data_IF_308742209268
#
_entry.id   IF_308742209268
#
_cell.length_a   1.000
_cell.length_b   1.000
_cell.length_c   1.000
_cell.angle_alpha   90.00
_cell.angle_beta   90.00
_cell.angle_gamma   90.00
#
_symmetry.space_group_name_H-M   'P 1'
#
loop_
_entity.id
_entity.type
_entity.pdbx_description
1 polymer ?
#
# COMPACT_ATOMS: atom_id res chain seq x y z
N UNK A 1 -20.80 -7.59 9.94
CA UNK A 1 -19.79 -6.60 9.49
C UNK A 1 -19.54 -7.19 8.18
N UNK A 2 -19.64 -6.17 7.24
CA UNK A 2 -19.62 -6.68 5.68
C UNK A 2 -18.12 -6.99 5.29
N UNK A 3 -18.01 -8.19 4.81
CA UNK A 3 -16.71 -8.32 4.43
C UNK A 3 -15.43 -6.96 3.45
N UNK A 4 -14.67 -6.70 3.78
CA UNK A 4 -13.92 -5.98 2.79
C UNK A 4 -13.01 -6.86 1.62
N UNK A 5 -13.40 -6.35 0.92
CA UNK A 5 -13.78 -6.97 -0.47
C UNK A 5 -12.66 -6.25 -1.16
N UNK A 6 -11.30 -7.31 -2.15
CA UNK A 6 -10.41 -6.32 -2.72
C UNK A 6 -10.66 -5.81 -4.13
N UNK A 7 -10.50 -4.33 -4.74
CA UNK A 7 -10.80 -3.44 -5.87
C UNK A 7 -10.00 -3.60 -6.19
N UNK A 8 -9.99 -3.36 -7.41
CA UNK A 8 -8.81 -3.17 -8.84
C UNK A 8 -8.86 -1.93 -9.56
N UNK A 9 -7.30 -1.48 -8.92
CA UNK A 9 -7.57 0.06 -9.45
C UNK A 9 -6.16 0.30 -10.34
N UNK A 10 -5.95 0.63 -11.48
CA UNK A 10 -5.49 0.13 -12.53
C UNK A 10 -3.66 -0.78 -13.16
N UNK A 11 -5.03 -1.80 -12.66
CA UNK A 11 -4.48 -3.85 -12.59
C UNK A 11 -3.65 -3.51 -11.20
N UNK A 12 -3.88 -3.08 -10.27
CA UNK A 12 -3.62 -3.11 -8.99
C UNK A 12 -4.40 -3.48 -7.64
N UNK A 13 -4.16 -4.57 -7.23
CA UNK A 13 -4.75 -5.28 -6.20
C UNK A 13 -5.33 -4.38 -5.15
N UNK A 14 -5.96 -4.03 -4.44
CA UNK A 14 -5.90 -2.73 -3.29
C UNK A 14 -7.58 -3.12 -2.01
N UNK A 15 -7.04 -3.27 -1.01
CA UNK A 15 -8.24 -3.42 0.08
C UNK A 15 -7.95 -2.28 1.08
N UNK A 16 -9.06 -1.61 0.92
CA UNK A 16 -9.43 -0.52 1.81
C UNK A 16 -9.78 -0.69 3.01
N UNK A 17 -9.11 -1.17 3.84
CA UNK A 17 -9.61 -1.73 5.38
C UNK A 17 -10.59 -0.65 6.39
N UNK A 18 -10.14 0.85 5.62
CA UNK A 18 -10.63 1.74 6.69
C UNK A 18 -12.32 2.00 6.25
N UNK A 19 -12.94 1.27 5.18
CA UNK A 19 -14.07 1.23 4.76
C UNK A 19 -14.85 0.34 5.63
N UNK A 20 -14.45 -0.29 6.49
CA UNK A 20 -15.16 -1.53 7.53
C UNK A 20 -15.94 -0.63 8.69
N UNK A 21 -15.00 0.92 8.85
CA UNK A 21 -15.53 1.96 9.68
C UNK A 21 -16.66 2.89 9.33
N UNK A 22 -18.05 2.83 9.64
CA UNK A 22 -18.94 3.91 9.08
C UNK A 22 -18.31 5.05 9.02
N UNK A 23 -17.34 5.62 9.95
CA UNK A 23 -17.34 6.84 9.85
C UNK A 23 -15.13 6.93 9.14
N UNK A 24 -15.18 8.27 9.13
CA UNK A 24 -13.53 8.95 8.69
C UNK A 24 -12.78 8.53 10.21
N UNK A 25 -12.74 7.33 10.47
CA UNK A 25 -11.76 7.40 11.73
C UNK A 25 -10.27 7.14 11.29
N UNK A 26 -9.05 7.89 11.58
CA UNK A 26 -7.57 7.78 11.24
C UNK A 26 -7.26 7.04 12.75
N UNK A 27 -5.94 6.38 12.21
CA UNK A 27 -5.69 6.08 11.31
C UNK A 27 -6.06 5.30 10.16
N UNK A 28 -6.59 5.63 8.74
CA UNK A 28 -6.88 4.85 8.19
C UNK A 28 -5.66 3.94 6.84
N UNK A 29 -6.01 2.94 7.45
CA UNK A 29 -5.34 1.86 6.07
C UNK A 29 -5.90 0.90 5.00
N UNK A 30 -4.66 0.79 3.97
CA UNK A 30 -5.17 0.24 3.07
C UNK A 30 -3.73 -0.80 3.04
N UNK A 31 -4.08 -1.88 1.84
CA UNK A 31 -2.85 -2.80 1.92
C UNK A 31 -3.21 -2.90 -0.13
N UNK A 32 -2.03 -2.94 -0.13
CA UNK A 32 -1.98 -2.77 -1.86
C UNK A 32 -1.27 -4.04 -2.38
N UNK A 33 -1.25 -5.34 -3.45
CA UNK A 33 -0.60 -5.87 -3.82
C UNK A 33 0.32 -5.37 -4.79
N UNK A 34 1.36 -5.22 -5.55
CA UNK A 34 2.16 -5.16 -6.45
C UNK A 34 3.13 -6.39 -7.04
N UNK A 35 3.04 -6.31 -8.15
CA UNK A 35 4.55 -6.67 -8.64
C UNK A 35 5.72 -5.88 -8.23
N UNK A 36 6.45 -6.73 -8.52
CA UNK A 36 8.04 -6.02 -8.31
C UNK A 36 8.28 -4.77 -9.29
N UNK A 37 8.12 -4.89 -10.18
CA UNK A 37 8.08 -3.33 -11.07
C UNK A 37 7.19 -2.35 -10.57
N UNK A 38 5.73 -2.49 -10.60
CA UNK A 38 5.21 -1.39 -9.92
C UNK A 38 6.15 -1.22 -8.56
N UNK A 39 6.23 -1.95 -8.18
CA UNK A 39 7.24 -1.78 -6.28
C UNK A 39 8.05 -0.49 -6.71
N UNK A 40 9.00 -1.05 -7.62
CA UNK A 40 10.21 -0.44 -7.98
C UNK A 40 9.52 1.27 -8.67
N UNK A 41 8.70 1.28 -8.97
CA UNK A 41 8.42 2.45 -10.00
C UNK A 41 8.10 3.26 -8.81
N UNK A 42 6.57 2.74 -8.13
CA UNK A 42 6.57 3.85 -6.61
C UNK A 42 7.44 4.15 -5.81
N UNK A 43 8.73 3.02 -5.65
CA UNK A 43 9.49 3.51 -4.35
C UNK A 43 10.35 4.26 -4.81
N UNK A 44 11.12 4.20 -6.29
CA UNK A 44 11.64 5.45 -7.03
C UNK A 44 10.58 6.73 -7.39
N UNK A 45 9.84 6.88 -7.00
CA UNK A 45 8.91 7.86 -7.62
C UNK A 45 7.45 8.39 -6.29
N UNK A 46 8.25 8.41 -5.38
CA UNK A 46 7.08 8.69 -3.89
C UNK A 46 5.98 9.85 -4.24
N UNK A 47 6.75 10.61 -5.31
CA UNK A 47 5.04 11.85 -5.45
C UNK A 47 4.32 10.96 -6.63
N UNK A 48 5.07 10.23 -7.62
CA UNK A 48 4.02 9.32 -8.80
C UNK A 48 3.19 8.62 -7.26
N UNK A 49 3.67 7.93 -6.86
CA UNK A 49 3.01 7.14 -5.76
C UNK A 49 1.71 8.39 -4.78
N UNK A 50 1.85 9.17 -4.20
CA UNK A 50 1.11 10.35 -3.78
C UNK A 50 0.01 10.75 -4.72
N UNK A 51 0.14 11.05 -5.80
CA UNK A 51 -0.77 11.31 -7.07
C UNK A 51 -1.57 9.78 -7.24
N UNK A 52 -0.93 8.57 -7.81
CA UNK A 52 -1.70 7.37 -7.72
C UNK A 52 -2.61 7.03 -6.47
N UNK A 53 -2.50 7.03 -5.01
CA UNK A 53 -3.17 6.81 -4.09
C UNK A 53 -4.44 8.37 -3.82
N UNK A 54 -4.22 8.97 -4.69
CA UNK A 54 -5.13 10.17 -4.74
C UNK A 54 -6.09 10.39 -5.94
N UNK A 55 -5.43 10.05 -7.13
CA UNK A 55 -6.30 10.17 -8.48
C UNK A 55 -7.29 8.56 -7.49
N UNK A 56 -7.04 7.79 -7.17
CA UNK A 56 -7.56 6.74 -7.05
C UNK A 56 -8.31 6.53 -5.93
N UNK A 57 -8.80 7.75 -4.92
CA UNK A 57 -9.23 7.88 -3.53
C UNK A 57 -9.07 6.56 -2.94
N UNK A 58 -7.65 6.14 -2.25
CA UNK A 58 -7.57 4.93 -2.00
C UNK A 58 -7.58 5.40 -0.36
N UNK A 59 -7.55 6.83 0.06
CA UNK A 59 -7.72 7.18 1.06
C UNK A 59 -9.00 8.68 1.63
N UNK A 60 -9.91 8.29 2.57
CA UNK A 60 -10.80 9.01 2.20
C UNK A 60 -10.64 10.40 2.08
N UNK A 61 -9.18 10.90 2.50
CA UNK A 61 -8.81 12.54 2.23
C UNK A 61 -7.55 11.94 1.37
N UNK A 62 -7.14 13.06 0.70
CA UNK A 62 -5.76 13.48 -0.04
C UNK A 62 -4.72 13.57 0.99
N UNK A 63 -3.86 12.50 0.39
CA UNK A 63 -2.42 12.51 1.00
C UNK A 63 -1.33 13.67 0.47
N UNK A 64 -0.85 14.15 1.43
CA UNK A 64 0.27 15.26 0.60
C UNK A 64 1.08 14.90 0.62
N UNK A 65 1.22 14.13 1.38
CA UNK A 65 3.17 13.48 1.94
C UNK A 65 3.40 12.22 1.92
N UNK A 66 4.28 10.99 0.87
CA UNK A 66 4.18 9.67 1.80
C UNK A 66 6.12 9.22 2.04
N UNK A 67 5.76 8.84 3.35
CA UNK A 67 6.69 8.58 3.97
C UNK A 67 6.84 8.52 5.53
N UNK A 68 8.10 7.76 6.11
CA UNK A 68 8.89 6.83 5.81
C UNK A 68 8.33 5.70 4.88
N UNK A 69 9.03 5.13 4.31
CA UNK A 69 9.08 3.96 3.43
C UNK A 69 9.89 2.79 4.36
N UNK A 70 9.00 1.89 4.88
CA UNK A 70 10.42 1.09 5.55
C UNK A 70 9.86 -0.37 4.82
N UNK A 71 10.92 -0.73 4.13
CA UNK A 71 11.26 -2.23 4.51
C UNK A 71 11.37 -3.64 4.86
N UNK A 72 10.80 -4.27 5.39
CA UNK A 72 10.83 -5.56 6.47
C UNK A 72 11.55 -6.81 5.88
N UNK A 73 12.69 -6.28 4.91
CA UNK A 73 13.39 -7.76 4.37
C UNK A 73 14.17 -8.18 5.50
N UNK A 74 13.91 -9.33 6.32
CA UNK A 74 15.36 -9.91 6.34
C UNK A 74 15.70 -10.93 5.31
N UNK A 75 17.31 -10.80 5.23
CA UNK A 75 17.95 -10.46 3.78
C UNK A 75 18.06 -12.20 3.75
N UNK A 76 17.25 -12.87 3.44
CA UNK A 76 17.88 -14.09 2.27
C UNK A 76 18.17 -13.49 0.93
N UNK A 77 19.52 -13.62 0.77
CA UNK A 77 20.60 -13.05 -0.59
C UNK A 77 19.89 -12.66 -1.29
N UNK A 78 18.62 -13.31 -2.16
CA UNK A 78 17.85 -13.35 -3.47
C UNK A 78 16.60 -13.97 -3.27
N UNK A 79 15.31 -13.39 -2.18
CA UNK A 79 14.12 -13.51 -2.65
C UNK A 79 13.75 -13.28 -4.17
N UNK A 80 13.59 -14.19 -5.21
CA UNK A 80 12.53 -13.94 -6.47
C UNK A 80 11.61 -13.95 -5.92
N UNK A 81 11.03 -12.36 -5.55
CA UNK A 81 9.84 -12.12 -4.68
C UNK A 81 8.89 -11.87 -5.83
N UNK A 82 8.17 -12.75 -5.97
CA UNK A 82 6.83 -12.74 -6.89
C UNK A 82 5.99 -10.87 -6.76
N UNK A 83 6.66 -10.45 -5.99
CA UNK A 83 5.56 -9.25 -5.78
C UNK A 83 5.26 -8.25 -4.20
N UNK A 84 5.01 -7.60 -3.84
CA UNK A 84 4.85 -6.81 -2.54
C UNK A 84 3.89 -7.01 -1.92
N UNK A 85 3.54 -6.62 -0.58
CA UNK A 85 2.40 -6.27 0.53
C UNK A 85 2.57 -4.92 0.70
N UNK A 86 2.20 -4.04 0.36
CA UNK A 86 2.26 -3.03 1.08
C UNK A 86 1.15 -2.37 1.54
N UNK A 87 1.54 -1.96 3.37
CA UNK A 87 0.61 -1.31 3.76
C UNK A 87 0.94 0.04 4.01
N UNK A 88 -0.41 0.75 3.71
CA UNK A 88 -0.43 2.27 3.72
C UNK A 88 -0.84 2.64 4.95
N UNK A 89 -0.64 3.78 6.05
CA UNK A 89 -1.16 3.98 7.17
C UNK A 89 -1.06 5.32 6.89
N UNK A 90 -2.44 6.28 7.14
CA UNK A 90 -2.84 7.48 6.47
C UNK A 90 -3.45 7.82 7.90
N UNK A 91 -2.67 8.87 8.62
CA UNK A 91 -2.74 9.45 9.33
C UNK A 91 -3.68 11.42 9.64
N UNK A 92 -3.98 11.92 10.45
CA UNK A 92 -5.09 12.95 10.72
C UNK A 92 -3.95 14.29 10.32
N UNK A 93 -2.84 14.17 9.67
CA UNK A 93 -2.24 15.43 9.19
C UNK A 93 -2.19 15.18 7.78
N UNK A 94 -2.46 14.18 6.85
CA UNK A 94 -2.86 13.52 5.50
C UNK A 94 -1.31 13.34 4.97
N UNK A 95 -0.38 12.89 5.98
CA UNK A 95 0.95 12.31 5.68
C UNK A 95 0.71 10.58 5.28
N UNK A 96 1.11 10.01 4.54
CA UNK A 96 0.98 8.52 4.48
C UNK A 96 2.22 7.28 4.91
N UNK A 97 2.28 6.52 5.92
CA UNK A 97 3.57 5.97 6.31
C UNK A 97 3.53 4.42 5.69
N UNK A 98 4.39 4.11 5.04
CA UNK A 98 4.38 2.84 4.06
C UNK A 98 5.18 2.29 4.97
N UNK A 99 4.89 0.21 4.77
CA UNK A 99 5.70 -0.70 5.15
C UNK A 99 5.18 -1.43 4.03
N UNK A 100 6.42 -1.99 3.32
CA UNK A 100 6.80 -2.90 2.06
C UNK A 100 7.10 -4.09 2.94
N UNK A 101 6.32 -5.66 2.46
CA UNK A 101 6.56 -7.01 2.91
C UNK A 101 7.26 -7.54 1.27
N UNK A 102 7.68 -8.49 1.13
CA UNK A 102 8.17 -9.00 0.12
C UNK A 102 7.21 -10.54 0.24
N UNK A 103 6.68 -10.89 -0.95
CA UNK A 103 5.34 -12.34 -0.89
C UNK A 103 6.39 -13.13 -0.78
N UNK A 104 6.80 -14.02 0.54
CA UNK A 104 7.38 -15.06 0.83
C UNK A 104 6.74 -16.11 -0.87
N UNK A 105 7.27 -16.87 -0.78
CA UNK A 105 7.14 -18.08 -1.93
C UNK A 105 7.50 -19.41 -0.90
N UNK A 106 6.38 -20.31 -0.97
CA UNK A 106 6.51 -21.70 -0.26
C UNK A 106 7.12 -22.34 -1.79
N UNK A 107 8.92 -22.48 -1.26
CA UNK A 107 9.37 -23.66 -2.59
C UNK A 107 8.41 -24.90 -2.46
N UNK A 108 7.80 -24.86 -3.36
CA UNK A 108 6.86 -26.44 -3.65
C UNK A 108 7.90 -27.59 -3.93
#
# INVERSE_FOLDING_TARGET
MKPVEWQVVDGIPVLKVWELNPHDEFPEISILKLTNEEYQKFAKHPKGFVEFVNKHKIFSKPVIVAGPWVTLSSVEEEPETHGWILTGVHGKLSTLIISALPQLHKKM
#
